data_IF_084398021063
#
_entry.id   IF_084398021063
#
_cell.length_a   1.000
_cell.length_b   1.000
_cell.length_c   1.000
_cell.angle_alpha   90.00
_cell.angle_beta   90.00
_cell.angle_gamma   90.00
#
_symmetry.space_group_name_H-M   'P 1'
#
loop_
_entity.id
_entity.type
_entity.pdbx_description
1 polymer ?
#
# COMPACT_ATOMS: atom_id res chain seq x y z
N UNK A 1 -11.99 11.37 9.78
CA UNK A 1 -11.78 10.53 8.58
C UNK A 1 -11.04 11.16 7.03
N UNK A 2 -9.77 10.64 6.87
CA UNK A 2 -9.79 10.94 5.75
C UNK A 2 -9.50 9.88 4.71
N UNK A 3 -9.77 9.92 3.19
CA UNK A 3 -9.63 8.83 2.29
C UNK A 3 -9.08 9.55 1.06
N UNK A 4 -7.61 8.73 0.88
CA UNK A 4 -7.36 9.00 0.02
C UNK A 4 -7.80 8.02 -1.22
N UNK A 5 -7.38 7.81 -2.73
CA UNK A 5 -7.82 6.86 -3.94
C UNK A 5 -6.99 6.99 -4.50
N UNK A 6 -5.68 5.71 -4.88
CA UNK A 6 -4.53 6.17 -5.55
C UNK A 6 -5.30 5.02 -6.38
N UNK A 7 -4.28 4.71 -7.93
CA UNK A 7 -4.90 3.74 -9.18
C UNK A 7 -4.88 2.21 -8.67
N UNK A 8 -3.78 1.96 -7.67
CA UNK A 8 -3.70 0.52 -6.80
C UNK A 8 -3.63 0.24 -5.79
N UNK A 9 -4.18 1.41 -4.72
CA UNK A 9 -4.32 1.95 -3.30
C UNK A 9 -5.53 2.44 -3.00
N UNK A 10 -5.18 2.19 -1.67
CA UNK A 10 -6.99 3.16 -0.97
C UNK A 10 -6.19 3.31 0.76
N UNK A 11 -6.18 4.53 1.07
CA UNK A 11 -5.55 4.74 2.19
C UNK A 11 -6.83 5.47 3.24
N UNK A 12 -7.06 4.90 4.10
CA UNK A 12 -8.19 5.45 5.33
C UNK A 12 -7.53 5.37 6.06
N UNK A 13 -7.72 7.15 6.85
CA UNK A 13 -7.34 7.35 8.13
C UNK A 13 -7.83 8.44 8.71
N UNK A 14 -7.92 7.60 9.80
CA UNK A 14 -8.43 8.40 11.25
C UNK A 14 -7.95 9.09 12.38
N UNK A 15 -7.42 10.37 12.38
CA UNK A 15 -6.98 11.36 13.35
C UNK A 15 -7.60 11.05 14.46
N UNK A 16 -8.56 10.82 14.66
CA UNK A 16 -9.00 10.90 15.98
C UNK A 16 -8.53 9.54 16.77
N UNK A 17 -9.55 8.36 16.33
CA UNK A 17 -8.85 6.90 16.66
C UNK A 17 -7.55 6.78 16.65
N UNK A 18 -6.50 7.60 15.71
CA UNK A 18 -5.46 7.17 14.91
C UNK A 18 -5.01 6.25 14.50
N UNK A 19 -6.39 5.89 13.93
CA UNK A 19 -6.63 4.81 12.72
C UNK A 19 -6.37 4.28 11.54
N UNK A 20 -5.56 3.76 11.17
CA UNK A 20 -4.75 3.71 9.51
C UNK A 20 -5.61 2.30 8.55
N UNK A 21 -5.75 2.79 7.88
CA UNK A 21 -6.39 0.93 6.82
C UNK A 21 -5.75 1.35 5.45
N UNK A 22 -4.88 0.51 4.69
CA UNK A 22 -4.50 0.56 3.65
C UNK A 22 -4.86 -0.51 2.65
N UNK A 23 -5.56 -0.29 1.75
CA UNK A 23 -6.20 -1.40 0.67
C UNK A 23 -5.21 -1.21 -0.19
N UNK A 24 -4.34 -2.33 -0.64
CA UNK A 24 -3.42 -1.87 -2.06
C UNK A 24 -3.53 -3.42 -2.44
N UNK A 25 -3.64 -3.39 -4.08
CA UNK A 25 -3.95 -3.99 -4.87
C UNK A 25 -2.50 -4.20 -6.03
N UNK A 26 -2.26 -4.98 -5.55
CA UNK A 26 -0.66 -4.90 -6.44
C UNK A 26 -0.86 -5.32 -8.07
N UNK A 27 -0.80 -4.18 -9.16
CA UNK A 27 -0.85 -4.54 -10.59
C UNK A 27 -0.40 -5.74 -10.93
N UNK A 28 1.39 -6.05 -10.52
CA UNK A 28 1.48 -7.46 -10.79
C UNK A 28 1.08 -8.88 -10.58
N UNK A 29 -0.60 -8.71 -9.47
CA UNK A 29 -1.23 -9.80 -9.39
C UNK A 29 -2.25 -9.63 -10.46
N UNK A 30 -2.72 -8.59 -10.76
CA UNK A 30 -3.62 -8.11 -11.46
C UNK A 30 -3.33 -8.73 -12.96
N UNK A 31 -2.09 -7.99 -13.50
CA UNK A 31 -1.95 -8.31 -14.41
C UNK A 31 -1.52 -9.82 -15.10
N UNK A 32 -0.97 -10.57 -14.37
CA UNK A 32 -0.18 -11.66 -15.15
C UNK A 32 -0.60 -12.91 -13.42
N UNK A 33 -1.87 -13.61 -13.45
CA UNK A 33 -1.78 -14.15 -12.19
C UNK A 33 -1.26 -15.37 -12.05
N UNK A 34 0.26 -16.07 -13.20
CA UNK A 34 0.79 -17.12 -13.64
C UNK A 34 2.13 -16.75 -13.60
N UNK A 35 2.52 -15.61 -13.91
CA UNK A 35 4.15 -14.81 -14.05
C UNK A 35 4.63 -14.49 -13.24
N UNK A 36 5.96 -15.00 -12.88
CA UNK A 36 7.16 -14.36 -11.99
C UNK A 36 7.56 -12.56 -12.03
N UNK A 37 6.34 -12.05 -12.25
CA UNK A 37 6.79 -10.86 -12.27
C UNK A 37 7.13 -10.21 -11.03
N UNK A 38 8.06 -10.50 -10.69
CA UNK A 38 8.76 -9.30 -9.60
C UNK A 38 7.94 -9.32 -8.33
N UNK A 39 8.35 -10.19 -7.43
CA UNK A 39 7.58 -9.98 -5.69
C UNK A 39 8.52 -8.85 -5.60
N UNK A 40 9.47 -8.49 -5.79
CA UNK A 40 10.32 -6.94 -5.68
C UNK A 40 9.31 -5.97 -5.50
N UNK A 41 8.72 -5.73 -6.11
CA UNK A 41 7.98 -4.12 -6.26
C UNK A 41 6.70 -4.05 -5.02
N UNK A 42 5.83 -4.93 -5.02
CA UNK A 42 4.89 -5.81 -4.02
C UNK A 42 5.11 -5.68 -2.75
N UNK A 43 6.85 -6.95 -2.61
CA UNK A 43 6.97 -7.36 -1.57
C UNK A 43 7.84 -6.32 -0.42
N UNK A 44 8.32 -5.32 -1.28
CA UNK A 44 9.06 -4.21 -0.60
C UNK A 44 7.71 -3.29 0.03
N UNK A 45 6.90 -2.93 -0.21
CA UNK A 45 5.76 -2.18 -0.16
C UNK A 45 5.06 -2.73 1.31
N UNK A 46 4.79 -4.40 0.64
CA UNK A 46 5.15 -5.45 2.08
C UNK A 46 5.49 -5.58 2.98
N UNK A 47 6.75 -5.35 2.97
CA UNK A 47 8.03 -5.33 4.02
C UNK A 47 8.31 -4.08 5.04
N UNK A 48 7.82 -2.31 4.13
CA UNK A 48 7.64 -1.88 4.83
C UNK A 48 6.73 -0.95 5.42
N UNK A 49 5.36 -2.04 5.27
CA UNK A 49 4.36 -1.61 6.01
C UNK A 49 4.19 -2.48 7.30
N UNK A 50 4.45 -3.61 6.79
CA UNK A 50 4.52 -4.67 8.15
C UNK A 50 6.11 -4.47 8.79
N UNK A 51 6.61 -4.04 8.64
CA UNK A 51 7.45 -3.13 9.67
C UNK A 51 7.48 -2.27 10.17
N UNK A 52 6.41 -1.18 10.33
CA UNK A 52 5.58 -0.10 10.98
C UNK A 52 4.78 -0.79 11.57
N UNK A 53 4.25 -1.36 11.68
CA UNK A 53 3.37 -1.99 13.53
C UNK A 53 1.95 -2.45 12.41
N UNK A 54 1.25 -2.52 11.09
CA UNK A 54 0.93 -3.00 10.12
C UNK A 54 0.23 -4.76 10.38
N UNK A 55 -0.82 -4.64 10.75
CA UNK A 55 -1.41 -6.08 10.45
C UNK A 55 -1.82 -6.35 9.23
N UNK A 56 -1.11 -6.88 8.48
CA UNK A 56 -1.30 -7.37 6.93
C UNK A 56 -2.50 -8.43 6.65
N UNK A 57 -3.56 -8.18 5.99
CA UNK A 57 -4.38 -9.75 5.76
C UNK A 57 -4.59 -9.66 4.37
N UNK A 58 -4.47 -10.71 3.52
CA UNK A 58 -4.30 -11.01 2.12
C UNK A 58 -5.95 -10.99 2.10
N UNK A 59 -6.53 -10.82 0.87
CA UNK A 59 -7.57 -11.14 0.35
C UNK A 59 -7.47 -10.95 -1.24
N UNK A 60 -7.69 -12.27 -1.66
CA UNK A 60 -7.25 -12.56 -3.20
C UNK A 60 -6.45 -11.92 -3.85
N UNK A 61 -6.17 -11.08 -4.75
CA UNK A 61 -5.18 -10.27 -5.17
C UNK A 61 -5.10 -9.13 -4.48
N UNK A 62 -5.62 -8.74 -3.40
CA UNK A 62 -5.42 -7.60 -2.82
C UNK A 62 -4.81 -7.70 -1.78
N UNK A 63 -4.03 -6.66 -0.85
CA UNK A 63 -3.36 -6.53 0.71
C UNK A 63 -4.15 -5.37 1.26
N UNK A 64 -5.06 -6.04 2.52
CA UNK A 64 -5.32 -4.98 3.69
C UNK A 64 -4.01 -4.85 4.99
N UNK A 65 -4.08 -3.62 4.73
CA UNK A 65 -3.34 -3.31 6.09
C UNK A 65 -3.82 -2.28 7.20
N UNK A 66 -3.85 -2.68 7.98
CA UNK A 66 -4.86 -1.93 9.32
C UNK A 66 -3.66 -2.11 10.82
N UNK A 67 -3.54 -1.02 11.29
CA UNK A 67 -2.88 -0.21 12.59
C UNK A 67 -3.48 0.52 13.01
N UNK A 68 -3.37 0.92 13.97
CA UNK A 68 -3.52 2.16 15.22
C UNK A 68 -2.46 2.51 16.12
N UNK A 69 -2.34 3.30 15.40
CA UNK A 69 -0.80 4.41 16.04
C UNK A 69 -1.07 5.59 16.65
N UNK A 70 -2.23 6.24 16.86
CA UNK A 70 -2.58 7.09 18.25
C UNK A 70 -1.91 8.53 17.39
N UNK A 71 -0.83 8.88 18.65
CA UNK A 71 -0.17 10.27 17.72
C UNK A 71 0.84 10.38 17.36
N UNK A 72 1.06 9.29 16.64
CA UNK A 72 2.23 8.57 15.42
C UNK A 72 1.44 8.81 14.01
N UNK A 73 0.25 8.25 14.19
CA UNK A 73 -0.99 8.02 13.11
C UNK A 73 -0.58 9.14 12.20
N UNK A 74 -0.45 10.16 11.99
CA UNK A 74 0.16 11.20 11.34
C UNK A 74 1.56 11.08 10.49
N UNK A 75 2.47 10.56 11.63
CA UNK A 75 3.30 10.73 10.60
C UNK A 75 3.58 9.28 9.79
N UNK A 76 2.58 8.21 10.48
CA UNK A 76 2.89 6.69 9.74
C UNK A 76 2.00 7.43 8.36
N UNK A 77 1.30 8.03 8.02
CA UNK A 77 -0.12 8.13 7.22
C UNK A 77 1.10 9.17 6.04
N UNK A 78 1.83 10.02 6.46
CA UNK A 78 2.68 10.82 4.89
C UNK A 78 3.88 9.88 5.01
N UNK A 79 4.62 8.80 5.92
CA UNK A 79 5.20 7.78 5.19
C UNK A 79 4.43 6.84 4.24
N UNK A 80 3.21 6.58 4.54
CA UNK A 80 2.16 5.24 3.79
C UNK A 80 2.48 5.74 2.57
N UNK A 81 1.88 7.10 2.66
CA UNK A 81 1.64 7.63 0.98
C UNK A 81 2.84 7.92 0.53
N UNK A 82 3.69 8.19 0.81
CA UNK A 82 4.88 8.26 0.00
C UNK A 82 5.10 6.65 -0.80
N UNK A 83 5.25 6.14 -0.03
CA UNK A 83 5.83 4.59 -0.28
C UNK A 83 4.92 4.14 -1.10
N UNK A 84 3.54 4.59 -1.25
CA UNK A 84 2.67 4.00 -2.30
C UNK A 84 2.18 4.89 -3.33
N UNK A 85 3.02 6.34 -3.44
CA UNK A 85 3.29 7.24 -4.30
C UNK A 85 4.28 6.88 -5.28
N UNK A 86 5.47 6.59 -4.49
CA UNK A 86 6.71 5.64 -5.05
C UNK A 86 6.37 4.39 -5.67
N UNK A 87 5.71 3.36 -5.64
CA UNK A 87 5.24 2.49 -6.00
C UNK A 87 4.32 2.37 -7.70
N UNK A 88 3.09 3.38 -7.54
CA UNK A 88 2.24 4.20 -8.24
C UNK A 88 3.45 4.27 -9.43
N UNK A 89 4.29 5.57 -9.39
CA UNK A 89 4.98 5.90 -10.09
C UNK A 89 6.07 4.54 -10.65
N UNK A 90 6.47 4.34 -10.17
CA UNK A 90 7.27 3.13 -10.88
C UNK A 90 6.68 2.15 -11.63
N UNK A 91 5.59 1.52 -11.22
CA UNK A 91 4.80 0.64 -12.01
C UNK A 91 4.51 1.37 -13.32
N UNK A 92 4.17 2.50 -13.64
CA UNK A 92 3.81 3.98 -14.15
C UNK A 92 4.76 4.09 -15.05
N UNK A 93 6.02 4.09 -14.86
CA UNK A 93 7.32 3.96 -15.46
C UNK A 93 7.44 2.85 -16.67
N UNK A 94 7.14 1.57 -15.73
CA UNK A 94 7.14 0.47 -16.57
C UNK A 94 6.05 0.18 -17.61
N UNK A 95 5.23 0.43 -17.51
CA UNK A 95 4.13 0.98 -18.46
C UNK A 95 4.91 1.65 -19.96
N UNK A 96 5.27 2.59 -19.34
CA UNK A 96 5.39 3.59 -20.17
C UNK A 96 6.58 3.59 -21.18
N UNK A 97 7.32 2.23 -20.88
CA UNK A 97 9.05 2.13 -21.36
C UNK A 97 8.76 0.95 -22.60
N UNK A 98 7.80 0.57 -22.09
CA UNK A 98 6.71 -1.19 -23.36
C UNK A 98 6.51 -0.28 -24.64
#
# INVERSE_FOLDING_TARGET
MVVIEGTFYRIVYDENEGLLEIEFEPWELVSAPESSISEEYYGDVLKELSGKGFNVERKNNSFVFKGVFGNKAKEVFEYVKKVLEEYETKIMLKKTVC
#
